data_IF_836646811326
#
_entry.id   IF_836646811326
#
_cell.length_a   1.000
_cell.length_b   1.000
_cell.length_c   1.000
_cell.angle_alpha   90.00
_cell.angle_beta   90.00
_cell.angle_gamma   90.00
#
_symmetry.space_group_name_H-M   'P 1'
#
loop_
_entity.id
_entity.type
_entity.pdbx_description
1 polymer ?
#
# COMPACT_ATOMS: atom_id res chain seq x y z
N UNK A 1 -2.15 -16.20 -7.93
CA UNK A 1 -1.66 -15.19 -8.75
C UNK A 1 -0.02 -15.35 -7.69
N UNK A 2 1.12 -14.83 -8.26
CA UNK A 2 2.30 -15.59 -7.87
C UNK A 2 3.03 -13.92 -6.76
N UNK A 3 2.61 -13.14 -7.28
CA UNK A 3 2.47 -11.63 -6.64
C UNK A 3 4.34 -11.15 -7.37
N UNK A 4 4.51 -10.03 -7.05
CA UNK A 4 5.96 -9.38 -7.79
C UNK A 4 6.74 -10.12 -7.80
N UNK A 5 7.84 -10.05 -8.83
CA UNK A 5 8.97 -10.18 -9.03
C UNK A 5 9.93 -9.28 -9.53
N UNK A 6 11.04 -9.13 -9.51
CA UNK A 6 12.18 -7.95 -10.36
C UNK A 6 11.86 -7.60 -11.81
N UNK A 7 11.08 -9.50 -12.34
CA UNK A 7 11.58 -9.17 -13.56
C UNK A 7 9.97 -7.90 -14.06
N UNK A 8 8.73 -8.57 -13.47
CA UNK A 8 7.79 -7.79 -13.44
C UNK A 8 7.61 -6.48 -13.14
N UNK A 9 8.91 -6.40 -12.10
CA UNK A 9 8.77 -4.59 -11.60
C UNK A 9 9.69 -4.03 -13.05
N UNK A 10 10.30 -4.42 -13.94
CA UNK A 10 11.13 -3.60 -14.96
C UNK A 10 10.05 -3.61 -16.33
N UNK A 11 8.87 -3.87 -16.15
CA UNK A 11 8.00 -3.28 -16.82
C UNK A 11 7.21 -1.63 -16.58
N UNK A 12 7.86 -1.37 -15.33
CA UNK A 12 8.05 -0.08 -15.03
C UNK A 12 6.81 0.67 -13.91
N UNK A 13 6.72 1.61 -13.55
CA UNK A 13 6.01 2.03 -12.48
C UNK A 13 4.45 2.73 -13.36
N UNK A 14 3.21 2.26 -12.74
CA UNK A 14 2.42 2.87 -13.84
C UNK A 14 2.21 4.04 -14.02
N UNK A 15 1.92 4.37 -15.33
CA UNK A 15 1.53 5.34 -16.29
C UNK A 15 0.84 6.76 -15.06
N UNK A 16 1.61 7.80 -14.98
CA UNK A 16 0.86 9.04 -14.09
C UNK A 16 0.87 8.88 -12.60
N UNK A 17 1.57 7.64 -12.22
CA UNK A 17 1.65 7.14 -10.77
C UNK A 17 2.53 8.18 -10.21
N UNK A 18 3.74 8.91 -10.40
CA UNK A 18 4.32 9.73 -10.00
C UNK A 18 3.37 11.24 -9.32
N UNK A 19 2.79 11.81 -10.03
CA UNK A 19 1.95 12.98 -9.84
C UNK A 19 0.66 12.10 -9.72
N UNK A 20 0.29 11.31 -9.37
CA UNK A 20 -1.23 10.89 -8.93
C UNK A 20 -0.88 11.04 -7.04
N UNK A 21 -2.20 12.04 -6.20
CA UNK A 21 -2.74 11.80 -5.07
C UNK A 21 -2.02 10.44 -4.57
N UNK A 22 -1.04 10.54 -3.00
CA UNK A 22 -0.72 9.00 -2.58
C UNK A 22 -2.18 8.51 -2.10
N UNK A 23 -3.02 9.51 -1.54
CA UNK A 23 -4.50 9.45 -0.78
C UNK A 23 -5.09 10.53 -1.01
N UNK A 24 -6.54 10.02 -1.18
CA UNK A 24 -8.00 10.70 -0.78
C UNK A 24 -8.26 10.90 0.30
N UNK A 25 -9.12 11.83 0.38
CA UNK A 25 -10.42 11.91 1.49
C UNK A 25 -11.12 10.57 1.92
N UNK A 26 -11.40 10.55 3.51
CA UNK A 26 -12.13 9.30 3.63
C UNK A 26 -13.63 9.83 3.31
N UNK A 27 -14.69 8.97 3.09
CA UNK A 27 -15.73 8.72 2.46
C UNK A 27 -16.71 8.47 3.08
N UNK A 28 -17.61 8.86 3.77
CA UNK A 28 -18.54 8.42 4.85
C UNK A 28 -17.94 8.21 5.87
N UNK A 29 -16.53 7.95 6.41
CA UNK A 29 -16.12 7.76 7.60
C UNK A 29 -15.43 5.80 7.61
N UNK A 30 -15.72 5.40 6.58
CA UNK A 30 -15.53 4.43 6.23
C UNK A 30 -14.27 3.88 4.90
N UNK A 31 -14.48 4.67 4.11
CA UNK A 31 -14.11 3.86 3.04
C UNK A 31 -12.56 5.29 2.65
N UNK A 32 -11.40 4.48 2.82
CA UNK A 32 -10.25 4.91 2.65
C UNK A 32 -9.26 4.94 1.46
N UNK A 33 -9.65 5.80 0.53
CA UNK A 33 -9.67 5.49 -1.45
C UNK A 33 -8.26 6.09 -1.15
N UNK A 34 -6.94 5.20 -2.16
CA UNK A 34 -5.67 5.55 -2.21
C UNK A 34 -4.97 4.88 -3.67
N UNK A 35 -4.11 4.87 -4.12
CA UNK A 35 -3.70 4.56 -5.17
C UNK A 35 -2.82 3.60 -5.34
N UNK A 36 -2.73 2.60 -6.09
CA UNK A 36 -2.16 1.74 -5.63
C UNK A 36 -0.69 1.74 -5.17
N UNK A 37 -0.28 1.42 -3.78
CA UNK A 37 1.17 1.17 -3.26
C UNK A 37 2.10 0.19 -4.38
N UNK A 38 3.85 0.51 -4.01
CA UNK A 38 4.26 -0.19 -4.51
C UNK A 38 5.85 -0.58 -3.60
N UNK A 39 5.74 -2.35 -4.13
CA UNK A 39 6.97 -2.52 -2.84
C UNK A 39 8.12 -2.12 -3.31
N UNK A 40 8.99 -2.31 -2.62
CA UNK A 40 10.74 -1.65 -2.48
C UNK A 40 11.31 -2.03 -3.69
N UNK A 41 10.51 -2.96 -4.72
CA UNK A 41 11.06 -3.57 -6.04
C UNK A 41 10.94 -2.28 -7.21
N UNK A 42 9.92 -1.29 -6.39
CA UNK A 42 10.63 -0.08 -7.46
C UNK A 42 11.13 1.10 -7.20
N UNK A 43 11.80 1.03 -5.94
CA UNK A 43 12.43 2.29 -5.28
C UNK A 43 13.72 2.75 -6.19
N UNK A 44 14.35 2.27 -6.99
CA UNK A 44 15.39 2.54 -7.71
C UNK A 44 14.50 3.61 -9.04
N UNK A 45 13.51 3.06 -9.41
CA UNK A 45 12.46 3.71 -9.95
C UNK A 45 12.12 4.93 -9.49
N UNK A 46 12.06 5.38 -8.38
CA UNK A 46 11.13 6.36 -7.97
C UNK A 46 12.10 7.21 -6.72
N UNK A 47 11.89 8.32 -6.74
CA UNK A 47 12.66 9.74 -6.07
C UNK A 47 11.73 9.01 -4.61
N UNK A 48 12.62 9.42 -3.76
CA UNK A 48 12.80 8.40 -2.44
C UNK A 48 11.06 9.58 -1.58
N UNK A 49 11.27 10.60 -2.13
CA UNK A 49 9.70 11.64 -1.36
C UNK A 49 8.61 10.85 -1.72
N UNK A 50 8.97 10.87 -3.28
CA UNK A 50 7.18 10.19 -3.97
C UNK A 50 7.34 8.82 -4.00
N UNK A 51 7.79 7.60 -3.40
CA UNK A 51 7.39 6.61 -2.67
C UNK A 51 6.44 6.32 -1.94
N UNK A 52 5.42 5.39 -2.34
CA UNK A 52 4.05 5.05 -1.72
C UNK A 52 3.92 3.48 -0.88
N UNK A 53 4.75 2.91 0.17
CA UNK A 53 4.60 1.42 0.29
C UNK A 53 3.45 1.33 0.38
N UNK A 54 2.94 -0.17 0.97
CA UNK A 54 2.13 -0.19 1.79
C UNK A 54 1.93 -0.32 3.20
N UNK A 55 2.80 0.06 3.90
CA UNK A 55 2.96 0.37 5.15
C UNK A 55 2.66 1.80 5.39
N UNK A 56 3.36 2.89 4.50
CA UNK A 56 2.68 4.62 3.90
C UNK A 56 0.73 4.42 4.47
N UNK A 57 0.38 3.64 3.71
CA UNK A 57 -1.18 3.35 4.18
C UNK A 57 -1.55 3.54 5.57
N UNK A 58 -0.88 2.46 6.38
CA UNK A 58 -1.26 2.18 7.52
C UNK A 58 -0.74 3.08 8.57
N UNK A 59 0.30 3.55 8.15
CA UNK A 59 1.01 4.93 8.95
C UNK A 59 0.33 6.28 9.12
N UNK A 60 -0.75 6.48 8.09
CA UNK A 60 -1.66 7.79 7.34
C UNK A 60 -2.63 8.11 8.45
N UNK A 61 -2.75 9.08 9.18
CA UNK A 61 -3.40 9.85 9.83
C UNK A 61 -4.57 9.12 10.24
N UNK A 62 -5.18 9.16 9.02
CA UNK A 62 -6.79 8.91 9.04
C UNK A 62 -7.33 6.83 9.14
N UNK A 63 -5.89 6.34 8.93
CA UNK A 63 -6.02 4.73 9.18
C UNK A 63 -5.40 4.32 10.67
N UNK A 64 -4.31 5.48 11.11
CA UNK A 64 -3.51 4.66 12.27
C UNK A 64 -4.24 4.89 13.38
N UNK A 65 -4.16 3.53 14.15
CA UNK A 65 -5.63 3.30 15.01
C UNK A 65 -6.68 2.56 14.78
N UNK A 66 -6.86 2.31 13.93
CA UNK A 66 -8.14 1.74 13.16
C UNK A 66 -7.88 0.33 12.69
N UNK A 67 -8.94 -0.19 12.77
CA UNK A 67 -8.86 -1.59 12.04
C UNK A 67 -9.26 -1.20 10.68
N UNK A 68 -8.19 -1.43 9.73
CA UNK A 68 -8.91 -1.79 8.53
C UNK A 68 -9.26 -3.11 8.29
N UNK A 69 -11.02 -3.21 8.19
CA UNK A 69 -11.48 -4.46 7.66
C UNK A 69 -11.28 -5.17 6.45
N UNK A 70 -11.20 -4.59 5.69
CA UNK A 70 -10.70 -5.18 3.97
C UNK A 70 -10.19 -4.45 3.54
N UNK A 71 -9.24 -4.82 2.11
CA UNK A 71 -8.25 -4.09 1.58
C UNK A 71 -8.52 -4.92 0.05
N UNK A 72 -9.27 -3.96 -0.49
CA UNK A 72 -9.97 -4.13 -2.33
C UNK A 72 -8.46 -3.21 -2.82
N UNK A 73 -7.98 -4.53 -3.33
CA UNK A 73 -7.56 -4.17 -4.77
C UNK A 73 -8.62 -4.40 -5.95
N UNK A 74 -8.24 -3.31 -6.99
CA UNK A 74 -9.21 -3.23 -8.06
C UNK A 74 -7.89 -3.86 -9.02
N UNK A 75 -6.63 -3.63 -9.20
CA UNK A 75 -5.41 -3.44 -10.08
C UNK A 75 -5.96 -5.14 -10.72
N UNK A 76 -5.68 -5.61 -11.90
CA UNK A 76 -5.80 -6.88 -12.88
C UNK A 76 -4.41 -7.35 -12.79
N UNK A 77 -3.62 -7.15 -11.82
CA UNK A 77 -2.20 -7.76 -11.72
C UNK A 77 -1.70 -7.60 -10.48
N UNK A 78 -0.52 -8.64 -9.93
CA UNK A 78 -0.54 -9.34 -8.83
C UNK A 78 1.14 -8.19 -8.87
N UNK A 79 1.56 -7.63 -9.55
CA UNK A 79 3.14 -6.85 -9.52
C UNK A 79 3.57 -5.74 -8.83
N UNK A 80 2.33 -4.94 -7.91
CA UNK A 80 3.08 -3.48 -6.95
C UNK A 80 3.24 -4.26 -6.12
N UNK A 81 2.65 -5.11 -5.02
CA UNK A 81 3.20 -5.02 -3.69
C UNK A 81 2.72 -6.65 -3.39
N UNK A 82 3.78 -7.20 -2.19
CA UNK A 82 3.12 -8.18 -1.92
C UNK A 82 2.15 -8.49 -0.87
N UNK A 83 1.18 -9.34 -1.19
CA UNK A 83 0.20 -9.69 -0.14
C UNK A 83 0.71 -9.98 1.45
N UNK A 84 1.68 -10.03 1.47
CA UNK A 84 2.22 -10.30 3.39
C UNK A 84 2.38 -8.82 3.76
N UNK A 85 2.46 -7.48 3.19
CA UNK A 85 2.94 -6.24 3.20
C UNK A 85 1.49 -6.18 3.82
N UNK A 86 0.72 -6.44 3.22
CA UNK A 86 -1.05 -6.33 3.61
C UNK A 86 -1.20 -6.80 4.80
N UNK A 87 -1.80 -8.10 4.69
CA UNK A 87 -1.92 -9.02 5.57
C UNK A 87 -1.28 -9.04 7.11
N UNK A 88 0.04 -9.31 7.19
CA UNK A 88 0.93 -8.68 8.41
C UNK A 88 0.78 -7.68 8.84
N UNK A 89 0.36 -6.15 8.36
CA UNK A 89 -0.22 -5.38 9.24
C UNK A 89 -1.16 -5.49 10.26
N UNK A 90 -1.98 -6.39 9.99
CA UNK A 90 -3.23 -6.90 10.73
C UNK A 90 -2.55 -7.36 12.52
N UNK A 91 -1.49 -8.36 11.95
CA UNK A 91 -0.46 -9.28 13.08
C UNK A 91 0.34 -7.95 13.74
N UNK A 92 0.77 -7.17 13.85
CA UNK A 92 1.68 -5.92 14.18
C UNK A 92 0.44 -5.05 14.75
N UNK A 93 -0.84 -4.34 14.28
CA UNK A 93 -1.76 -4.11 15.06
C UNK A 93 -1.97 -4.86 16.34
N UNK A 94 -2.51 -6.04 16.05
CA UNK A 94 -2.35 -6.76 17.28
C UNK A 94 -1.53 -7.32 18.13
N UNK A 95 -0.52 -7.48 18.05
CA UNK A 95 0.86 -7.50 18.86
C UNK A 95 0.77 -5.97 19.64
N UNK A 96 0.47 -5.02 19.14
CA UNK A 96 0.93 -3.66 19.57
C UNK A 96 -0.55 -3.23 20.50
N UNK A 97 -1.57 -3.75 20.39
CA UNK A 97 -3.11 -3.65 21.37
C UNK A 97 -3.02 -4.36 22.00
N UNK A 98 -2.05 -5.72 22.26
CA UNK A 98 -2.00 -6.40 23.39
C UNK A 98 -0.86 -6.00 24.65
N UNK A 99 -0.20 -4.83 24.49
CA UNK A 99 0.61 -4.40 24.78
C UNK A 99 0.60 -3.08 25.54
N UNK A 100 -1.00 -2.47 25.48
CA UNK A 100 -1.54 -1.45 25.74
C UNK A 100 -2.27 -1.32 26.96
#
# INVERSE_FOLDING_TARGET
MSGPTPEKALIGVPDRWMHCPKTGKVVDGLFFPFKTPLCSLYDDQIEKRLRFHPEDVFNHPAVKGKKVGLWVDLTKTDRYYFVKEVCFSFYFLFHSYHFS
#
